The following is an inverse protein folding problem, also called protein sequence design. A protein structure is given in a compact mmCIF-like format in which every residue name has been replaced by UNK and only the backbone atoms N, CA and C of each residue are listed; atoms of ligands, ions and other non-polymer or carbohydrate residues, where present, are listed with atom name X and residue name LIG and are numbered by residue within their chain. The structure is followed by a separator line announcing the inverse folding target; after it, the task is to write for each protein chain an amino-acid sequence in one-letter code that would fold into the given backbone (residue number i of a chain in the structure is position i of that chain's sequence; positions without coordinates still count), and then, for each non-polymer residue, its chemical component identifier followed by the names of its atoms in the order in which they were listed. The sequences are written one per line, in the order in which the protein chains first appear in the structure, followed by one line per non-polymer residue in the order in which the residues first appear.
data_IF_388499780374
#
_entry.id   IF_388499780374
#
_cell.length_a   1.000
_cell.length_b   1.000
_cell.length_c   1.000
_cell.angle_alpha   90.00
_cell.angle_beta   90.00
_cell.angle_gamma   90.00
#
_symmetry.space_group_name_H-M   'P 1'
#
loop_
_entity.id
_entity.type
_entity.pdbx_description
1 polymer ?
#
# COMPACT_ATOMS: atom_id res chain seq x y z
N UNK A 1 19.79 41.05 -56.42
CA UNK A 1 18.42 41.70 -56.08
C UNK A 1 17.44 40.74 -55.21
N UNK A 2 17.13 41.39 -54.07
CA UNK A 2 17.79 41.80 -52.54
C UNK A 2 17.91 40.51 -51.65
N UNK A 3 18.58 40.56 -50.79
CA UNK A 3 18.45 39.55 -49.80
C UNK A 3 17.71 40.43 -48.55
N UNK A 4 17.03 39.74 -47.75
CA UNK A 4 16.26 40.07 -46.89
C UNK A 4 17.01 39.23 -45.57
N UNK A 5 17.02 39.93 -44.55
CA UNK A 5 17.99 39.68 -43.20
C UNK A 5 17.16 38.42 -42.69
N UNK A 6 17.57 37.20 -42.13
CA UNK A 6 17.38 36.73 -40.88
C UNK A 6 17.17 37.30 -39.34
N UNK A 7 16.07 37.28 -38.89
CA UNK A 7 15.71 37.95 -37.79
C UNK A 7 16.39 36.72 -36.99
N UNK A 8 17.13 36.48 -35.98
CA UNK A 8 17.42 35.53 -35.05
C UNK A 8 16.76 36.41 -33.29
N UNK A 9 16.14 35.87 -32.69
CA UNK A 9 15.18 35.76 -31.75
C UNK A 9 16.17 34.69 -30.91
N UNK A 10 16.34 35.44 -30.16
CA UNK A 10 17.51 35.16 -28.85
C UNK A 10 16.08 34.94 -27.10
N UNK A 11 16.36 33.58 -27.12
CA UNK A 11 15.35 33.72 -25.51
C UNK A 11 15.72 34.58 -24.47
N UNK A 12 14.55 35.12 -23.25
CA UNK A 12 15.41 36.13 -22.39
C UNK A 12 16.00 35.10 -21.22
N UNK A 13 17.20 35.89 -20.98
CA UNK A 13 17.64 34.96 -19.58
C UNK A 13 17.03 35.53 -18.48
N UNK A 14 16.55 34.72 -17.98
CA UNK A 14 16.06 34.58 -16.01
C UNK A 14 16.70 35.38 -15.45
N UNK A 15 16.87 36.23 -14.74
CA UNK A 15 17.62 37.49 -13.84
C UNK A 15 17.71 36.85 -12.07
N UNK A 16 18.41 35.84 -11.95
CA UNK A 16 18.31 35.53 -10.82
C UNK A 16 18.39 36.77 -9.71
N UNK A 17 17.46 37.26 -8.81
CA UNK A 17 17.61 38.24 -8.05
C UNK A 17 18.40 38.12 -6.76
N UNK A 18 19.51 38.21 -6.47
CA UNK A 18 20.11 38.13 -5.00
C UNK A 18 19.48 38.46 -4.15
N UNK A 19 18.48 38.26 -3.40
CA UNK A 19 18.05 39.04 -1.87
C UNK A 19 19.28 39.59 -1.35
N UNK A 20 19.81 40.67 -0.90
CA UNK A 20 20.61 40.87 0.20
C UNK A 20 20.21 40.83 1.73
N UNK A 21 21.04 40.37 2.76
CA UNK A 21 20.69 40.64 4.20
C UNK A 21 20.30 41.81 4.71
N UNK A 22 19.88 42.56 5.47
CA UNK A 22 20.17 43.63 6.15
C UNK A 22 19.69 43.31 8.07
N UNK A 23 20.69 43.44 8.49
CA UNK A 23 20.53 43.31 9.74
C UNK A 23 20.20 44.24 10.29
N UNK A 24 19.28 44.10 11.44
CA UNK A 24 19.03 45.36 12.45
C UNK A 24 18.18 45.01 13.39
N UNK A 25 18.11 45.12 14.54
CA UNK A 25 17.76 45.27 16.16
C UNK A 25 16.95 44.82 16.44
N UNK A 26 17.26 44.40 17.78
CA UNK A 26 17.07 44.06 18.99
C UNK A 26 15.36 44.94 19.49
N UNK A 27 14.41 43.92 19.95
CA UNK A 27 13.67 44.60 20.96
C UNK A 27 12.75 43.28 21.66
N UNK A 28 13.14 43.14 22.76
CA UNK A 28 12.32 42.15 23.91
C UNK A 28 10.93 41.90 23.94
N UNK A 29 10.33 40.56 23.59
CA UNK A 29 8.94 40.55 24.34
C UNK A 29 9.19 39.32 25.12
N UNK A 30 9.14 39.25 25.99
CA UNK A 30 9.00 38.17 27.22
C UNK A 30 7.74 37.22 26.76
N UNK A 31 7.29 36.11 25.89
CA UNK A 31 6.05 35.32 26.23
C UNK A 31 6.47 34.35 26.58
N UNK A 32 5.46 34.42 27.61
CA UNK A 32 5.10 33.21 28.71
C UNK A 32 4.65 31.75 27.73
N UNK A 33 5.72 30.68 27.78
CA UNK A 33 5.22 29.27 27.28
C UNK A 33 4.37 29.02 28.43
N UNK A 34 3.23 29.16 28.22
CA UNK A 34 2.02 27.87 28.40
C UNK A 34 2.51 26.80 28.17
N UNK A 35 3.40 25.67 28.70
CA UNK A 35 3.41 24.79 28.72
C UNK A 35 1.86 24.59 28.63
N UNK A 36 1.17 24.01 27.23
CA UNK A 36 0.04 22.87 27.13
C UNK A 36 0.66 21.49 27.38
N UNK A 37 0.40 20.93 28.56
CA UNK A 37 0.64 19.67 28.95
C UNK A 37 -0.06 19.07 28.23
N UNK A 38 0.31 17.87 27.53
CA UNK A 38 -0.43 17.26 26.65
C UNK A 38 -0.65 16.15 27.82
N UNK A 39 -1.88 16.22 28.72
CA UNK A 39 -2.06 15.15 29.53
C UNK A 39 -2.39 13.93 28.77
N UNK A 40 -1.19 12.74 28.89
CA UNK A 40 -1.14 11.62 28.61
C UNK A 40 -2.28 10.95 29.30
N UNK A 41 -3.43 10.51 28.61
CA UNK A 41 -4.64 9.88 28.71
C UNK A 41 -4.15 8.52 29.51
N UNK A 42 -3.96 7.99 30.59
CA UNK A 42 -3.59 7.26 31.31
C UNK A 42 -4.75 6.03 30.43
N UNK A 43 -4.57 4.62 30.30
CA UNK A 43 -5.73 4.07 29.70
C UNK A 43 -6.58 3.44 31.56
N UNK A 44 -8.20 3.77 30.63
CA UNK A 44 -9.08 3.71 31.73
C UNK A 44 -8.66 2.03 32.87
N UNK A 45 -7.50 1.92 33.80
CA UNK A 45 -7.07 0.91 34.37
C UNK A 45 -7.44 0.97 35.70
N UNK A 46 -7.64 2.56 36.31
CA UNK A 46 -8.11 3.15 37.66
C UNK A 46 -8.98 2.77 38.15
N UNK A 47 -8.71 1.07 38.80
CA UNK A 47 -9.48 0.40 39.59
C UNK A 47 -9.94 1.30 40.67
N UNK A 48 -11.18 2.46 41.00
CA UNK A 48 -10.69 3.27 42.14
C UNK A 48 -10.17 1.86 43.30
N UNK A 49 -9.20 2.35 44.25
CA UNK A 49 -9.09 1.90 45.64
C UNK A 49 -10.36 2.58 46.72
N UNK A 50 -11.65 1.86 46.05
CA UNK A 50 -12.81 2.40 47.14
C UNK A 50 -12.57 1.10 48.23
N UNK A 51 -12.50 1.46 49.26
CA UNK A 51 -12.84 0.60 50.59
C UNK A 51 -13.99 -0.66 50.36
N UNK A 52 -14.16 -1.18 49.35
CA UNK A 52 -14.93 -2.44 49.05
C UNK A 52 -14.62 -3.86 50.14
N UNK A 53 -15.68 -4.11 50.62
CA UNK A 53 -15.73 -5.52 51.09
C UNK A 53 -15.85 -6.53 49.81
N UNK A 54 -14.87 -7.57 50.02
CA UNK A 54 -15.05 -8.58 48.81
C UNK A 54 -15.22 -9.74 49.49
N UNK A 55 -16.67 -10.14 49.09
CA UNK A 55 -17.43 -11.41 49.08
C UNK A 55 -17.22 -12.64 48.01
N UNK A 56 -17.21 -13.76 48.24
CA UNK A 56 -17.73 -14.99 47.54
C UNK A 56 -17.91 -16.02 48.31
N UNK A 57 -18.06 -16.92 47.63
CA UNK A 57 -18.23 -18.43 48.07
C UNK A 57 -17.61 -19.23 47.21
N UNK A 58 -16.53 -19.88 48.45
CA UNK A 58 -15.89 -20.89 47.68
C UNK A 58 -16.05 -22.33 47.31
N UNK A 59 -15.33 -23.24 46.45
CA UNK A 59 -15.50 -24.54 46.19
C UNK A 59 -15.88 -25.33 47.34
N UNK A 60 -15.85 -25.26 48.49
CA UNK A 60 -16.67 -25.92 49.49
C UNK A 60 -17.92 -25.67 50.41
N UNK A 61 -19.03 -23.92 49.62
CA UNK A 61 -19.88 -23.44 50.03
C UNK A 61 -18.90 -22.84 51.41
N UNK A 62 -17.75 -22.28 51.80
CA UNK A 62 -17.17 -21.35 52.92
C UNK A 62 -17.44 -19.51 51.99
N UNK A 63 -18.02 -19.36 52.59
CA UNK A 63 -18.02 -17.80 52.69
C UNK A 63 -16.52 -17.02 53.15
N UNK A 64 -15.90 -16.42 51.48
CA UNK A 64 -14.91 -15.68 51.93
C UNK A 64 -14.68 -13.99 51.99
N UNK A 65 -14.33 -13.36 52.51
CA UNK A 65 -14.71 -12.19 52.74
C UNK A 65 -13.00 -11.33 53.03
N UNK A 66 -12.69 -10.26 51.90
CA UNK A 66 -11.24 -9.60 52.16
C UNK A 66 -11.83 -8.26 51.67
N UNK A 67 -10.72 -7.31 52.16
CA UNK A 67 -10.75 -6.09 51.67
C UNK A 67 -10.28 -5.33 50.34
N UNK A 68 -9.85 -7.00 49.46
CA UNK A 68 -9.25 -6.75 48.35
C UNK A 68 -9.88 -8.07 47.49
N UNK A 69 -9.67 -8.04 46.30
CA UNK A 69 -9.99 -9.47 45.46
C UNK A 69 -9.76 -10.42 45.51
N UNK A 70 -10.32 -11.24 46.51
CA UNK A 70 -10.31 -12.68 46.72
C UNK A 70 -9.44 -13.72 45.75
N UNK A 71 -8.20 -14.32 45.80
CA UNK A 71 -7.85 -14.97 44.56
C UNK A 71 -8.31 -16.20 44.46
N UNK A 72 -8.60 -17.17 45.69
CA UNK A 72 -9.35 -18.07 45.92
C UNK A 72 -10.84 -18.49 44.69
N UNK A 73 -11.67 -17.26 44.77
CA UNK A 73 -12.55 -16.86 44.05
C UNK A 73 -12.34 -16.27 42.62
N UNK A 74 -11.07 -16.17 41.96
CA UNK A 74 -11.17 -16.31 40.38
C UNK A 74 -11.90 -16.82 39.80
N UNK A 75 -12.07 -17.60 39.36
CA UNK A 75 -13.25 -18.59 38.54
C UNK A 75 -14.34 -18.33 39.51
N UNK A 76 -15.02 -17.82 40.03
CA UNK A 76 -16.15 -17.40 40.38
C UNK A 76 -16.66 -15.89 41.16
N UNK A 77 -17.83 -15.63 40.55
CA UNK A 77 -18.73 -14.32 40.90
C UNK A 77 -18.11 -13.77 42.31
N UNK A 78 -17.61 -12.82 42.61
CA UNK A 78 -17.15 -11.72 43.75
C UNK A 78 -18.13 -10.54 44.04
N UNK A 79 -18.97 -10.70 45.01
CA UNK A 79 -19.64 -9.07 45.04
C UNK A 79 -18.46 -8.16 46.23
N UNK A 80 -18.47 -7.26 45.78
CA UNK A 80 -18.38 -6.33 46.31
C UNK A 80 -19.26 -5.38 47.09
N UNK A 81 -19.32 -5.03 48.20
CA UNK A 81 -19.78 -4.52 49.59
C UNK A 81 -19.33 -2.84 50.03
N UNK A 82 -20.46 -2.51 50.12
CA UNK A 82 -20.40 -1.33 50.70
C UNK A 82 -20.14 -1.73 52.22
N UNK A 83 -20.07 -0.74 52.95
CA UNK A 83 -19.76 -0.61 54.42
C UNK A 83 -21.26 -0.86 55.13
N UNK A 84 -22.44 -0.83 54.49
CA UNK A 84 -23.39 -1.02 55.27
C UNK A 84 -23.86 -2.57 54.99
N UNK A 85 -23.17 -3.19 54.13
CA UNK A 85 -23.18 -4.54 53.93
C UNK A 85 -24.07 -4.49 52.32
N UNK A 86 -24.72 -3.45 51.33
CA UNK A 86 -25.07 -3.87 50.61
C UNK A 86 -24.75 -3.79 49.21
N UNK A 87 -24.84 -4.42 48.13
CA UNK A 87 -24.14 -5.32 47.27
C UNK A 87 -23.90 -3.58 46.10
N UNK A 88 -22.17 -3.10 46.62
CA UNK A 88 -22.29 -2.05 45.52
C UNK A 88 -22.06 -2.28 44.10
N UNK A 89 -21.43 -3.59 43.52
CA UNK A 89 -20.77 -4.42 42.18
C UNK A 89 -20.51 -5.63 42.42
N UNK A 90 -20.80 -6.55 41.19
CA UNK A 90 -20.47 -8.01 41.03
C UNK A 90 -19.24 -8.05 39.68
N UNK A 91 -18.34 -8.57 40.58
CA UNK A 91 -17.40 -8.99 39.93
C UNK A 91 -17.18 -10.40 39.12
N UNK A 92 -17.55 -10.20 37.87
CA UNK A 92 -17.72 -11.43 37.10
C UNK A 92 -16.52 -12.85 37.93
N UNK A 93 -16.91 -14.01 37.26
CA UNK A 93 -15.56 -15.05 37.19
C UNK A 93 -14.77 -14.14 36.32
N UNK A 94 -13.13 -14.32 36.73
CA UNK A 94 -12.14 -14.06 35.24
C UNK A 94 -12.52 -15.45 34.08
N UNK A 95 -12.26 -15.11 32.76
CA UNK A 95 -12.38 -15.81 31.70
C UNK A 95 -10.88 -16.80 31.82
N UNK A 96 -11.54 -17.90 31.53
CA UNK A 96 -10.50 -19.41 31.12
C UNK A 96 -9.68 -18.51 29.98
N UNK A 97 -8.71 -19.31 29.87
CA UNK A 97 -7.73 -18.63 28.64
C UNK A 97 -8.51 -18.85 27.43
N UNK A 98 -9.33 -19.68 27.35
CA UNK A 98 -9.67 -19.89 25.57
C UNK A 98 -11.25 -19.23 25.36
N UNK A 99 -12.02 -18.86 27.05
CA UNK A 99 -12.94 -17.88 26.60
C UNK A 99 -11.78 -15.97 26.05
N UNK A 100 -10.93 -16.11 27.01
CA UNK A 100 -10.32 -14.86 26.30
C UNK A 100 -9.51 -14.85 24.96
N UNK A 101 -8.97 -15.95 24.24
CA UNK A 101 -8.62 -16.50 23.18
C UNK A 101 -9.88 -15.92 21.89
N UNK A 102 -10.67 -16.63 22.59
CA UNK A 102 -11.91 -16.12 21.77
C UNK A 102 -12.47 -14.83 21.52
N UNK A 103 -12.18 -14.14 22.63
CA UNK A 103 -13.15 -12.65 22.39
C UNK A 103 -12.17 -11.72 21.77
N UNK A 104 -10.93 -12.31 22.01
CA UNK A 104 -9.54 -11.76 21.25
C UNK A 104 -9.66 -11.70 19.96
N UNK A 105 -10.25 -12.95 19.57
CA UNK A 105 -10.22 -13.48 17.64
C UNK A 105 -11.51 -12.80 17.55
N UNK A 106 -12.58 -12.91 18.41
CA UNK A 106 -13.90 -12.04 17.85
C UNK A 106 -13.62 -10.66 17.75
N UNK A 107 -12.74 -9.54 18.34
CA UNK A 107 -12.75 -8.17 18.63
C UNK A 107 -11.85 -8.29 17.02
N UNK A 108 -10.76 -8.75 17.04
CA UNK A 108 -9.66 -9.26 15.88
C UNK A 108 -10.71 -9.09 14.41
N UNK A 109 -11.70 -10.09 14.55
CA UNK A 109 -12.83 -10.15 13.52
C UNK A 109 -13.45 -8.44 13.07
N UNK A 110 -13.90 -8.12 13.91
CA UNK A 110 -14.91 -7.15 14.36
C UNK A 110 -14.19 -6.05 13.96
N UNK A 111 -12.50 -5.73 13.99
CA UNK A 111 -11.94 -4.64 13.59
C UNK A 111 -11.31 -5.14 12.36
N UNK A 112 -11.22 -5.89 11.73
CA UNK A 112 -10.82 -5.67 10.42
C UNK A 112 -12.22 -5.59 9.48
N UNK A 113 -13.78 -6.20 10.15
CA UNK A 113 -14.64 -6.10 9.28
C UNK A 113 -15.05 -4.47 9.10
N UNK A 114 -14.74 -3.64 10.26
CA UNK A 114 -15.13 -2.16 10.35
C UNK A 114 -14.28 -1.73 9.73
N UNK A 115 -12.59 -1.94 9.40
CA UNK A 115 -11.23 -1.22 8.51
C UNK A 115 -11.66 -1.77 7.42
N UNK A 116 -12.27 -2.88 6.82
CA UNK A 116 -12.64 -3.14 5.43
C UNK A 116 -14.06 -2.10 4.92
N UNK A 117 -14.65 -2.51 5.69
CA UNK A 117 -16.30 -1.42 5.57
C UNK A 117 -15.78 -0.06 4.92
N UNK A 118 -15.02 0.56 6.27
CA UNK A 118 -14.51 2.17 6.21
C UNK A 118 -13.79 1.97 4.99
N UNK A 119 -13.16 1.47 4.15
CA UNK A 119 -12.08 1.31 3.60
C UNK A 119 -13.07 1.14 2.08
N UNK A 120 -14.43 0.44 1.92
CA UNK A 120 -15.13 0.03 0.88
C UNK A 120 -15.56 1.56 0.30
N UNK A 121 -16.13 2.43 1.78
CA UNK A 121 -16.78 3.19 1.73
C UNK A 121 -15.73 4.58 1.12
N UNK A 122 -14.28 4.44 1.70
CA UNK A 122 -13.89 5.29 1.44
C UNK A 122 -13.58 5.73 -0.56
N UNK A 123 -13.11 4.00 -0.58
CA UNK A 123 -13.03 3.56 -2.29
C UNK A 123 -14.14 4.29 -3.12
N UNK A 124 -15.48 3.89 -2.54
CA UNK A 124 -16.46 4.79 -3.44
C UNK A 124 -16.79 5.63 -3.08
N UNK A 125 -16.47 6.66 -2.59
CA UNK A 125 -16.31 8.22 -2.45
C UNK A 125 -15.58 8.82 -3.42
N UNK A 126 -14.07 8.06 -3.20
CA UNK A 126 -13.14 8.21 -4.32
C UNK A 126 -13.78 8.38 -5.13
N UNK A 127 -14.12 6.91 -5.56
CA UNK A 127 -14.96 7.01 -7.91
C UNK A 127 -15.94 7.92 -8.18
N UNK A 128 -16.89 8.62 -6.99
CA UNK A 128 -17.48 9.36 -7.42
C UNK A 128 -16.93 11.03 -7.42
N UNK A 129 -15.84 11.25 -6.46
CA UNK A 129 -15.42 12.27 -6.76
C UNK A 129 -14.38 12.64 -7.86
N UNK A 130 -14.40 11.27 -8.68
CA UNK A 130 -12.92 11.02 -9.46
C UNK A 130 -14.12 11.03 -10.59
N UNK A 131 -15.18 10.91 -11.19
CA UNK A 131 -16.22 10.40 -11.63
C UNK A 131 -17.30 10.59 -11.69
N UNK A 132 -17.58 12.04 -11.71
CA UNK A 132 -19.05 12.30 -11.36
C UNK A 132 -19.68 12.12 -12.28
N UNK A 133 -19.44 11.61 -13.83
CA UNK A 133 -20.38 11.40 -14.86
C UNK A 133 -19.46 10.23 -16.15
N UNK A 134 -20.23 9.28 -16.60
CA UNK A 134 -20.18 8.74 -17.28
C UNK A 134 -18.88 8.80 -18.67
N UNK A 135 -18.82 10.15 -18.94
CA UNK A 135 -18.51 11.36 -19.56
C UNK A 135 -17.06 11.33 -19.16
N UNK A 136 -16.64 11.47 -18.02
CA UNK A 136 -15.58 11.88 -17.36
C UNK A 136 -14.94 10.83 -17.39
N UNK A 137 -15.90 9.30 -16.85
CA UNK A 137 -15.01 8.38 -16.97
C UNK A 137 -14.40 7.27 -18.12
N UNK A 138 -15.13 8.01 -19.26
CA UNK A 138 -14.86 7.33 -20.55
C UNK A 138 -13.46 8.19 -20.86
N UNK A 139 -13.86 8.99 -20.72
CA UNK A 139 -12.12 9.93 -21.01
C UNK A 139 -11.44 9.54 -20.82
N UNK A 140 -11.51 8.89 -19.04
CA UNK A 140 -9.91 8.74 -18.14
C UNK A 140 -9.72 7.34 -19.16
N UNK A 141 -10.32 6.28 -19.42
CA UNK A 141 -9.87 4.95 -20.04
C UNK A 141 -9.27 5.72 -21.59
N UNK A 142 -9.93 6.26 -22.42
CA UNK A 142 -9.34 7.06 -23.60
C UNK A 142 -8.00 7.01 -23.48
N UNK A 143 -7.62 8.18 -22.46
CA UNK A 143 -6.12 8.68 -22.12
C UNK A 143 -5.15 7.47 -21.69
N UNK A 144 -5.61 6.91 -21.10
CA UNK A 144 -4.94 5.59 -20.56
C UNK A 144 -4.72 4.27 -21.51
N UNK A 145 -5.71 4.30 -22.48
CA UNK A 145 -5.44 3.27 -23.66
C UNK A 145 -4.72 4.21 -24.76
N UNK A 146 -4.96 5.34 -24.73
CA UNK A 146 -3.80 6.07 -25.88
C UNK A 146 -2.23 6.31 -25.53
N UNK A 147 -1.98 6.06 -24.28
CA UNK A 147 -0.74 5.99 -23.68
C UNK A 147 -0.30 4.47 -24.15
N UNK A 148 -1.14 3.79 -24.25
CA UNK A 148 -0.59 1.81 -24.39
C UNK A 148 -0.54 2.05 -26.04
N UNK A 149 -1.73 2.53 -26.49
CA UNK A 149 -1.40 2.69 -28.37
C UNK A 149 -0.09 3.37 -28.90
N UNK A 150 0.28 4.67 -27.75
CA UNK A 150 1.22 5.24 -28.82
C UNK A 150 2.71 4.09 -27.83
N UNK A 151 3.07 3.60 -26.75
CA UNK A 151 3.85 2.77 -26.70
C UNK A 151 3.83 1.71 -27.81
N UNK A 152 2.87 0.96 -28.09
CA UNK A 152 2.69 0.11 -29.38
C UNK A 152 3.36 0.52 -30.75
N UNK A 153 2.87 2.18 -31.15
CA UNK A 153 3.50 2.60 -31.74
C UNK A 153 4.95 2.67 -32.15
N UNK A 154 5.36 3.18 -31.20
CA UNK A 154 6.96 2.93 -30.96
C UNK A 154 7.43 1.69 -30.93
N UNK A 155 6.76 0.40 -30.69
CA UNK A 155 7.64 -0.94 -30.41
C UNK A 155 7.25 -1.35 -32.25
N UNK A 156 6.22 -1.09 -33.04
CA UNK A 156 5.80 -1.34 -34.35
C UNK A 156 7.00 -0.67 -35.49
N UNK A 157 7.12 0.81 -34.68
CA UNK A 157 8.44 1.22 -35.73
C UNK A 157 9.93 0.48 -35.20
N UNK A 158 9.71 0.39 -33.98
CA UNK A 158 11.35 -0.35 -33.92
C UNK A 158 11.65 -1.88 -34.28
N UNK A 159 10.39 -2.25 -34.40
CA UNK A 159 10.51 -3.68 -35.20
C UNK A 159 10.34 -3.32 -36.92
N UNK A 160 10.19 -2.30 -37.41
CA UNK A 160 10.61 -2.20 -38.99
C UNK A 160 12.18 -1.65 -38.70
N UNK A 161 12.16 -0.71 -38.17
CA UNK A 161 13.90 -0.37 -37.82
C UNK A 161 14.92 -1.43 -38.39
N UNK A 162 14.64 -2.35 -37.41
CA UNK A 162 15.52 -4.46 -36.73
C UNK A 162 15.26 -4.69 -38.47
N UNK A 163 13.98 -4.78 -38.76
CA UNK A 163 13.72 -5.02 -40.35
C UNK A 163 14.35 -4.71 -41.17
N UNK A 164 14.90 -3.94 -41.20
CA UNK A 164 15.69 -2.56 -41.89
C UNK A 164 17.41 -2.92 -41.95
N UNK A 165 17.83 -3.10 -40.74
CA UNK A 165 18.70 -3.29 -40.17
C UNK A 165 19.45 -4.42 -40.18
N UNK A 166 18.21 -5.87 -40.84
CA UNK A 166 18.59 -6.89 -40.98
C UNK A 166 19.00 -7.54 -42.18
N UNK A 167 18.07 -6.68 -43.09
CA UNK A 167 18.60 -6.69 -44.90
C UNK A 167 20.10 -6.79 -45.28
N UNK A 168 20.61 -5.73 -44.85
CA UNK A 168 21.85 -5.54 -45.56
C UNK A 168 22.69 -6.89 -44.70
N UNK A 169 22.67 -7.10 -43.68
CA UNK A 169 23.14 -8.38 -42.96
C UNK A 169 23.01 -10.00 -42.95
N UNK A 170 21.59 -10.03 -43.87
CA UNK A 170 21.21 -11.36 -44.43
C UNK A 170 21.89 -11.18 -46.22
N UNK A 171 22.05 -10.19 -46.65
CA UNK A 171 22.73 -9.95 -47.73
C UNK A 171 24.00 -10.19 -47.68
N UNK A 172 24.98 -9.97 -46.52
CA UNK A 172 26.50 -10.11 -46.71
C UNK A 172 26.35 -11.65 -46.38
N UNK A 173 25.69 -12.13 -45.42
CA UNK A 173 25.15 -13.62 -44.79
C UNK A 173 25.35 -14.56 -46.09
N UNK A 174 24.45 -14.41 -47.31
CA UNK A 174 24.51 -15.40 -48.43
C UNK A 174 25.83 -14.96 -49.27
N UNK A 175 27.07 -14.45 -48.98
CA UNK A 175 28.59 -14.60 -49.43
C UNK A 175 29.42 -15.32 -48.73
N UNK A 176 28.52 -15.89 -47.44
CA UNK A 176 29.49 -16.96 -46.78
C UNK A 176 28.43 -18.32 -47.17
N UNK A 177 27.72 -18.56 -47.61
CA UNK A 177 26.96 -19.93 -48.10
C UNK A 177 27.63 -21.14 -48.15
N UNK A 178 27.90 -21.79 -47.12
CA UNK A 178 29.15 -23.09 -47.13
C UNK A 178 30.25 -22.99 -45.94
N UNK A 179 29.97 -21.61 -46.01
CA UNK A 179 31.59 -20.99 -44.92
C UNK A 179 30.79 -20.93 -43.69
N UNK A 180 32.05 -20.71 -42.58
CA UNK A 180 31.65 -20.58 -41.28
C UNK A 180 31.33 -18.50 -42.03
N UNK A 181 30.15 -18.37 -40.90
CA UNK A 181 30.24 -17.03 -40.73
C UNK A 181 31.34 -15.91 -40.07
N UNK A 182 31.96 -14.93 -40.58
CA UNK A 182 32.73 -14.11 -39.64
C UNK A 182 32.23 -13.91 -38.52
N UNK A 183 32.70 -13.68 -37.24
CA UNK A 183 32.46 -13.90 -35.90
C UNK A 183 31.26 -12.03 -35.85
N UNK A 184 31.72 -10.79 -36.68
CA UNK A 184 31.27 -9.70 -36.31
C UNK A 184 30.00 -9.99 -37.04
N UNK A 185 29.47 -10.51 -38.18
CA UNK A 185 28.29 -10.49 -38.61
C UNK A 185 27.67 -11.80 -37.38
N UNK A 186 28.05 -12.51 -37.44
CA UNK A 186 27.26 -13.47 -36.77
C UNK A 186 26.85 -12.55 -35.30
N UNK A 187 27.55 -11.95 -34.89
CA UNK A 187 27.15 -11.12 -33.19
C UNK A 187 26.13 -9.98 -34.25
N UNK A 188 26.29 -9.35 -34.86
CA UNK A 188 25.68 -8.67 -35.42
C UNK A 188 23.79 -8.98 -36.18
N UNK A 189 23.94 -10.55 -36.22
CA UNK A 189 22.29 -11.13 -36.46
C UNK A 189 21.63 -11.38 -35.51
N UNK A 190 22.88 -11.89 -34.33
CA UNK A 190 22.38 -12.80 -33.03
C UNK A 190 21.67 -11.60 -31.98
N UNK A 191 22.37 -10.20 -32.38
CA UNK A 191 21.95 -8.70 -31.93
C UNK A 191 20.92 -8.73 -32.44
N UNK A 192 20.52 -8.39 -33.64
CA UNK A 192 19.19 -7.68 -34.20
C UNK A 192 18.39 -9.05 -33.84
N UNK A 193 18.35 -10.51 -34.24
CA UNK A 193 17.61 -11.26 -33.04
C UNK A 193 17.22 -11.28 -31.75
N UNK A 194 18.15 -10.99 -30.88
CA UNK A 194 17.53 -11.03 -29.65
C UNK A 194 16.60 -9.24 -29.46
N UNK A 195 16.93 -8.10 -30.19
CA UNK A 195 16.43 -6.80 -30.24
C UNK A 195 14.46 -7.48 -30.80
N UNK A 196 14.78 -8.05 -32.31
CA UNK A 196 13.29 -8.57 -32.62
C UNK A 196 12.40 -9.17 -31.40
N UNK A 197 12.79 -10.09 -30.84
CA UNK A 197 12.57 -11.10 -30.00
C UNK A 197 11.86 -9.96 -28.56
N UNK A 198 13.21 -9.46 -28.04
CA UNK A 198 12.78 -8.18 -27.01
C UNK A 198 11.21 -7.62 -27.44
N UNK A 199 11.29 -6.82 -28.48
CA UNK A 199 10.54 -6.05 -29.33
C UNK A 199 8.90 -6.85 -29.50
N UNK A 200 8.90 -7.73 -29.94
CA UNK A 200 8.10 -8.70 -29.64
C UNK A 200 7.15 -9.78 -28.03
N UNK A 201 8.05 -9.42 -27.68
CA UNK A 201 7.84 -9.61 -25.99
C UNK A 201 6.91 -8.55 -25.10
N UNK A 202 7.33 -6.89 -25.98
CA UNK A 202 6.67 -5.99 -25.23
C UNK A 202 5.79 -5.74 -25.89
N UNK A 203 5.83 -5.95 -27.54
CA UNK A 203 4.00 -5.77 -27.96
C UNK A 203 3.13 -6.60 -27.50
N UNK A 204 3.21 -7.84 -26.98
CA UNK A 204 2.43 -8.99 -26.07
C UNK A 204 1.66 -8.69 -24.87
N UNK A 205 3.05 -7.66 -24.07
CA UNK A 205 2.57 -7.52 -22.78
C UNK A 205 1.82 -5.95 -23.25
N UNK A 206 2.00 -5.06 -23.66
CA UNK A 206 0.88 -4.23 -24.61
C UNK A 206 -0.22 -4.15 -25.03
N UNK A 207 -0.32 -5.63 -25.60
CA UNK A 207 -2.17 -6.01 -25.88
C UNK A 207 -2.40 -6.13 -24.39
N UNK A 208 -1.75 -7.36 -23.43
CA UNK A 208 -2.11 -7.54 -22.60
C UNK A 208 -2.89 -6.16 -21.50
N UNK A 209 -1.93 -5.48 -21.71
CA UNK A 209 -2.26 -4.31 -20.97
C UNK A 209 -3.49 -3.39 -21.41
N UNK A 210 -3.69 -3.50 -23.08
CA UNK A 210 -4.78 -2.74 -23.21
C UNK A 210 -6.31 -3.90 -22.73
N UNK A 211 -5.82 -4.82 -22.43
CA UNK A 211 -7.04 -5.94 -22.15
C UNK A 211 -7.34 -5.65 -20.36
N UNK A 212 -6.32 -5.46 -20.15
CA UNK A 212 -6.23 -4.78 -18.35
C UNK A 212 -7.06 -3.76 -18.51
N UNK A 213 -6.80 -3.08 -19.06
CA UNK A 213 -7.35 -1.68 -18.88
C UNK A 213 -8.60 -1.35 -18.97
N UNK A 214 -9.27 -2.24 -20.05
CA UNK A 214 -10.68 -2.28 -20.59
C UNK A 214 -11.53 -2.81 -19.44
N UNK A 215 -10.91 -4.47 -19.04
CA UNK A 215 -11.43 -4.75 -17.82
C UNK A 215 -11.27 -3.90 -16.84
N UNK A 216 -10.40 -3.39 -16.02
CA UNK A 216 -10.42 -2.35 -15.18
C UNK A 216 -11.28 -1.16 -15.12
N UNK A 217 -11.94 -0.86 -16.60
CA UNK A 217 -12.48 0.60 -16.68
C UNK A 217 -14.10 -0.11 -16.40
N UNK A 218 -14.27 -1.36 -17.10
CA UNK A 218 -15.35 -1.71 -17.11
C UNK A 218 -16.39 -2.11 -15.87
N UNK A 219 -15.32 -3.14 -15.09
CA UNK A 219 -15.82 -3.05 -13.76
C UNK A 219 -16.22 -2.06 -12.88
N UNK A 220 -14.94 -0.72 -13.23
CA UNK A 220 -15.40 0.49 -12.49
C UNK A 220 -16.75 1.27 -12.81
N UNK A 221 -16.96 1.26 -14.04
CA UNK A 221 -17.57 1.62 -14.83
C UNK A 221 -19.35 0.81 -14.36
N UNK A 222 -19.43 -0.28 -13.93
CA UNK A 222 -20.19 -1.00 -13.89
C UNK A 222 -20.98 -0.55 -12.14
N UNK A 223 -19.59 -0.36 -10.93
CA UNK A 223 -20.12 -0.07 -9.86
C UNK A 223 -20.39 1.74 -9.71
N UNK A 224 -19.73 2.11 -10.90
CA UNK A 224 -19.89 3.57 -10.79
C UNK A 224 -21.60 4.04 -11.35
N UNK A 225 -21.76 2.59 -11.97
CA UNK A 225 -23.57 3.33 -12.43
C UNK A 225 -24.08 3.07 -11.37
N UNK A 226 -23.98 2.09 -10.44
CA UNK A 226 -25.30 1.21 -9.56
C UNK A 226 -24.80 3.33 -8.32
N UNK A 227 -23.64 3.54 -8.31
CA UNK A 227 -23.39 4.30 -7.16
C UNK A 227 -23.83 5.60 -7.86
N UNK A 228 -24.36 6.33 -8.92
CA UNK A 228 -25.05 7.06 -9.11
C UNK A 228 -26.54 6.90 -9.40
N UNK A 229 -26.43 5.65 -9.41
CA UNK A 229 -28.28 5.45 -9.27
C UNK A 229 -28.99 5.04 -8.17
N UNK A 230 -28.24 5.77 -7.02
CA UNK A 230 -28.55 6.19 -5.52
C UNK A 230 -27.99 5.13 -4.45
N UNK A 231 -27.24 4.09 -5.08
CA UNK A 231 -26.43 3.10 -4.32
C UNK A 231 -25.53 3.46 -2.95
N UNK A 232 -25.48 3.19 -1.66
CA UNK A 232 -24.83 3.64 -0.54
C UNK A 232 -23.23 3.38 -1.02
N UNK A 233 -22.38 4.33 -1.06
CA UNK A 233 -21.31 3.71 -0.53
C UNK A 233 -20.55 2.47 0.36
N UNK A 234 -20.18 1.66 -0.12
CA UNK A 234 -19.59 0.64 0.65
C UNK A 234 -20.40 -0.56 0.85
N UNK A 235 -21.77 -0.40 0.41
CA UNK A 235 -22.72 -1.15 -0.09
C UNK A 235 -22.81 -2.42 -1.05
N UNK A 236 -21.72 -2.33 -1.85
CA UNK A 236 -21.68 -2.75 -3.63
C UNK A 236 -20.65 -3.76 -2.92
N UNK A 237 -20.06 -4.23 -1.34
CA UNK A 237 -19.47 -5.21 -1.38
C UNK A 237 -17.55 -4.52 -1.91
N UNK A 238 -17.13 -5.73 -1.96
CA UNK A 238 -15.55 -5.92 -2.32
C UNK A 238 -15.47 -5.52 -3.84
N UNK A 239 -14.39 -4.70 -4.08
CA UNK A 239 -14.05 -4.64 -5.85
C UNK A 239 -13.47 -6.18 -6.45
N UNK A 240 -14.10 -6.38 -7.36
CA UNK A 240 -13.24 -7.56 -8.03
C UNK A 240 -11.89 -7.76 -8.43
N UNK A 241 -11.24 -8.80 -7.57
CA UNK A 241 -9.56 -8.99 -7.94
C UNK A 241 -9.30 -8.44 -9.53
N UNK A 242 -9.02 -8.23 -10.15
CA UNK A 242 -8.12 -7.75 -11.06
C UNK A 242 -7.09 -8.16 -11.57
N UNK A 243 -7.41 -8.82 -12.52
CA UNK A 243 -5.76 -9.25 -12.69
C UNK A 243 -4.64 -8.43 -12.68
N UNK A 244 -3.31 -9.33 -12.32
CA UNK A 244 -2.19 -8.68 -12.22
C UNK A 244 -1.61 -8.16 -13.29
N UNK A 245 -0.80 -6.81 -13.43
CA UNK A 245 0.14 -6.23 -14.38
C UNK A 245 0.69 -7.38 -15.00
N UNK A 246 0.44 -7.82 -16.46
CA UNK A 246 1.34 -8.21 -17.18
C UNK A 246 2.73 -7.58 -16.56
N UNK A 247 3.64 -8.99 -16.17
CA UNK A 247 5.28 -8.23 -15.82
C UNK A 247 5.22 -8.07 -14.33
N UNK A 248 4.35 -8.31 -13.35
CA UNK A 248 4.22 -8.47 -11.76
C UNK A 248 4.71 -10.04 -11.79
N UNK A 249 5.57 -10.08 -12.75
CA UNK A 249 5.99 -11.58 -11.86
C UNK A 249 6.37 -11.52 -10.40
N UNK A 250 5.57 -12.48 -9.49
CA UNK A 250 6.25 -12.37 -7.83
C UNK A 250 7.73 -12.75 -8.05
N UNK A 251 8.40 -11.84 -8.01
CA UNK A 251 9.77 -12.31 -7.07
C UNK A 251 9.30 -12.81 -5.89
N UNK A 252 9.87 -14.47 -5.27
CA UNK A 252 9.57 -14.72 -4.56
C UNK A 252 10.40 -14.15 -3.45
N UNK A 253 9.36 -13.39 -2.56
CA UNK A 253 9.91 -12.60 -1.08
C UNK A 253 10.94 -14.08 -0.87
N UNK A 254 11.89 -14.10 -0.99
CA UNK A 254 13.13 -14.92 -0.29
C UNK A 254 12.67 -14.57 1.06
N UNK A 255 12.22 -15.84 1.60
CA UNK A 255 12.35 -16.34 3.05
C UNK A 255 13.89 -15.37 3.54
N UNK A 256 13.53 -14.75 4.59
CA UNK A 256 14.99 -14.36 5.27
C UNK A 256 15.59 -15.33 5.80
N UNK A 257 16.70 -16.40 5.13
CA UNK A 257 17.10 -17.01 6.02
C UNK A 257 17.85 -16.47 7.04
N UNK A 258 17.83 -17.38 8.32
CA UNK A 258 18.20 -17.00 9.20
C UNK A 258 19.66 -16.95 9.28
N UNK A 259 20.48 -15.80 9.16
CA UNK A 259 21.66 -15.37 9.52
C UNK A 259 21.85 -16.51 11.02
N UNK A 260 22.62 -18.07 10.72
CA UNK A 260 23.35 -18.63 11.23
C UNK A 260 24.46 -17.93 12.19
N UNK A 261 24.66 -17.64 13.09
CA UNK A 261 25.70 -16.66 14.00
C UNK A 261 26.88 -17.73 14.00
N UNK A 262 28.36 -17.08 13.43
CA UNK A 262 29.36 -18.29 13.62
C UNK A 262 29.83 -18.36 15.49
N UNK A 263 30.25 -19.34 15.88
CA UNK A 263 30.29 -19.39 16.92
C UNK A 263 31.52 -18.89 17.45
N UNK A 264 31.57 -18.28 18.90
CA UNK A 264 32.83 -18.07 19.40
C UNK A 264 33.56 -18.89 19.69
N UNK A 265 34.97 -18.57 18.80
CA UNK A 265 36.19 -19.35 19.24
C UNK A 265 36.59 -18.75 20.37
N UNK A 266 36.54 -20.54 21.65
CA UNK A 266 37.40 -20.15 22.84
C UNK A 266 38.45 -20.03 22.99
N UNK A 267 39.56 -18.60 23.27
CA UNK A 267 40.77 -18.23 23.04
C UNK A 267 41.25 -19.45 23.95
N UNK A 268 41.89 -20.17 24.38
CA UNK A 268 42.66 -20.75 25.79
C UNK A 268 43.93 -20.61 24.91
N UNK A 269 44.77 -19.87 25.99
CA UNK A 269 46.32 -19.22 26.06
C UNK A 269 46.72 -20.12 27.14
N UNK A 270 47.96 -20.74 27.32
CA UNK A 270 48.91 -21.50 28.18
C UNK A 270 49.14 -20.34 29.75
#
# INVERSE_FOLDING_TARGET
MPLLPRKTCLPPMIRRRRAGATAAAAAGLALLCAALGVAAQAPPGNIPNGAGIYTCVDGQGRRLTSDRPIADCTAREQRVLNRDGSVQRVLPPALTAEERAEREAAERRAVLARTSQADAIRRDRNLLSRFPTEATHRKSREAALDTVRLAIKATDLRLQELGAERKPLTEEAEFYKGRPLPLRLKQALDGNDAGVDAQRAAAANQETELVRINKLHDVELERLRRLWAGAAPGSLGPAPALPAPAGASAAPVAAAAKATMPGTVRNTAP
#
